data_IF_146418623227
#
_entry.id   IF_146418623227
#
_cell.length_a   1.000
_cell.length_b   1.000
_cell.length_c   1.000
_cell.angle_alpha   90.00
_cell.angle_beta   90.00
_cell.angle_gamma   90.00
#
_symmetry.space_group_name_H-M   'P 1'
#
loop_
_entity.id
_entity.type
_entity.pdbx_description
1 polymer ?
#
# COMPACT_ATOMS: atom_id res chain seq x y z
N UNK A 1 11.35 -1.46 -21.97
CA UNK A 1 10.18 -1.31 -22.30
C UNK A 1 9.48 -1.56 -20.87
N UNK A 2 8.21 -0.50 -20.67
CA UNK A 2 7.74 -0.36 -19.47
C UNK A 2 7.12 -1.82 -19.44
N UNK A 3 7.25 -2.74 -18.28
CA UNK A 3 6.75 -3.87 -17.82
C UNK A 3 5.57 -3.70 -16.94
N UNK A 4 5.02 -2.40 -17.10
CA UNK A 4 3.54 -2.14 -16.70
C UNK A 4 2.64 -2.85 -17.61
N UNK A 5 1.79 -3.62 -17.15
CA UNK A 5 0.48 -4.82 -17.82
C UNK A 5 -0.49 -3.13 -18.49
N UNK A 6 -0.67 -2.97 -17.30
CA UNK A 6 -1.44 -1.40 -17.28
C UNK A 6 -1.15 -0.02 -16.94
N UNK A 7 -0.90 0.77 -18.00
CA UNK A 7 -0.10 2.31 -17.63
C UNK A 7 -1.20 2.80 -16.71
N UNK A 8 -2.62 2.89 -17.47
CA UNK A 8 -3.50 3.78 -16.71
C UNK A 8 -3.76 3.21 -15.45
N UNK A 9 -4.08 2.29 -14.82
CA UNK A 9 -4.68 1.76 -13.97
C UNK A 9 -3.36 1.76 -12.70
N UNK A 10 -2.17 1.28 -12.89
CA UNK A 10 -0.65 2.11 -12.14
C UNK A 10 -1.34 3.26 -12.06
N UNK A 11 -1.05 4.30 -12.47
CA UNK A 11 -1.45 5.74 -12.63
C UNK A 11 -2.25 6.30 -11.83
N UNK A 12 -3.71 5.59 -12.07
CA UNK A 12 -4.40 5.58 -11.12
C UNK A 12 -4.44 5.17 -9.13
N UNK A 13 -3.70 3.77 -9.52
CA UNK A 13 -3.36 3.11 -8.40
C UNK A 13 -2.69 4.10 -7.38
N UNK A 14 -1.51 4.92 -8.12
CA UNK A 14 -0.60 5.44 -7.17
C UNK A 14 -0.99 6.48 -6.82
N UNK A 15 -2.17 7.37 -6.95
CA UNK A 15 -2.87 8.33 -6.84
C UNK A 15 -3.82 8.24 -5.73
N UNK A 16 -4.48 6.51 -5.75
CA UNK A 16 -4.96 6.00 -4.83
C UNK A 16 -3.80 5.59 -3.08
N UNK A 17 -3.13 4.93 -3.60
CA UNK A 17 -2.19 5.16 -2.25
C UNK A 17 -1.60 6.05 -1.60
N UNK A 18 -1.14 7.15 -2.47
CA UNK A 18 -0.90 8.63 -2.17
C UNK A 18 -1.83 9.13 -1.19
N UNK A 19 -2.97 9.38 -1.37
CA UNK A 19 -4.45 9.47 -0.81
C UNK A 19 -4.30 8.77 0.47
N UNK A 20 -4.43 7.79 0.60
CA UNK A 20 -4.21 6.11 1.95
C UNK A 20 -3.00 7.16 2.68
N UNK A 21 -1.86 7.38 1.90
CA UNK A 21 -1.19 7.69 2.94
C UNK A 21 -1.05 9.09 3.54
N UNK A 22 -2.41 10.18 3.19
CA UNK A 22 -1.90 11.16 3.27
C UNK A 22 -0.81 11.98 3.14
N UNK A 23 -1.08 11.68 1.66
CA UNK A 23 0.26 12.30 1.12
C UNK A 23 -0.66 13.08 -0.56
N UNK A 24 -0.25 14.61 -0.74
CA UNK A 24 -0.89 14.94 -1.68
C UNK A 24 -0.49 14.48 -2.89
N UNK A 25 -1.37 13.78 -4.00
CA UNK A 25 -0.67 13.37 -5.39
C UNK A 25 -0.75 14.41 -5.95
N UNK A 26 0.90 14.11 -6.32
CA UNK A 26 1.40 15.09 -7.43
C UNK A 26 1.83 14.28 -8.78
N UNK A 27 1.92 15.03 -9.75
CA UNK A 27 3.17 14.31 -11.16
C UNK A 27 4.21 14.33 -10.81
N UNK A 28 5.18 14.84 -9.61
CA UNK A 28 6.63 14.37 -9.80
C UNK A 28 6.68 13.08 -8.57
N UNK A 29 5.61 12.99 -7.46
CA UNK A 29 5.49 11.73 -6.72
C UNK A 29 4.94 10.76 -7.49
N UNK A 30 4.29 10.58 -8.90
CA UNK A 30 4.46 9.96 -9.78
C UNK A 30 5.58 9.22 -10.46
N UNK A 31 5.64 10.02 -10.84
CA UNK A 31 7.23 10.08 -11.66
C UNK A 31 8.00 9.36 -10.96
N UNK A 32 8.40 9.66 -10.15
CA UNK A 32 9.18 8.83 -8.89
C UNK A 32 8.58 7.35 -8.30
N UNK A 33 7.69 7.50 -8.50
CA UNK A 33 6.90 5.94 -7.72
C UNK A 33 7.03 4.85 -9.17
N UNK A 34 6.80 5.56 -10.23
CA UNK A 34 6.94 4.21 -11.33
C UNK A 34 7.91 4.66 -11.88
N UNK A 35 9.03 5.07 -11.84
CA UNK A 35 10.25 5.24 -12.52
C UNK A 35 10.19 6.02 -14.21
N UNK A 36 8.98 6.97 -14.22
CA UNK A 36 8.81 7.65 -15.03
C UNK A 36 9.10 9.14 -15.34
N UNK A 37 9.37 9.43 -16.82
CA UNK A 37 10.03 10.36 -16.69
C UNK A 37 8.64 11.77 -16.43
N UNK A 38 9.35 13.01 -15.78
CA UNK A 38 8.20 13.83 -16.01
C UNK A 38 7.45 14.51 -16.87
N UNK A 39 8.03 14.30 -18.29
CA UNK A 39 7.41 14.33 -19.36
C UNK A 39 6.29 13.70 -20.08
N UNK A 40 6.63 12.22 -19.70
CA UNK A 40 6.21 11.00 -19.61
C UNK A 40 4.60 11.08 -19.21
N UNK A 41 4.63 11.59 -17.67
CA UNK A 41 3.88 11.97 -16.49
C UNK A 41 2.99 12.42 -17.35
N UNK A 42 3.68 13.77 -17.19
CA UNK A 42 2.32 14.84 -17.71
C UNK A 42 1.48 14.57 -19.15
N UNK A 43 2.17 14.23 -19.84
CA UNK A 43 1.47 13.29 -21.39
C UNK A 43 0.24 12.67 -20.40
N UNK A 44 0.19 11.85 -19.73
CA UNK A 44 -0.28 10.52 -19.36
C UNK A 44 -1.58 11.16 -18.45
N UNK A 45 -0.95 12.01 -17.67
CA UNK A 45 -1.83 12.89 -16.73
C UNK A 45 -2.80 13.81 -17.68
N UNK A 46 -2.43 14.51 -18.81
CA UNK A 46 -3.49 15.25 -19.62
C UNK A 46 -4.08 14.05 -20.67
N UNK A 47 -3.85 13.10 -20.79
CA UNK A 47 -4.90 11.89 -21.65
C UNK A 47 -5.80 11.41 -20.61
N UNK A 48 -5.50 11.42 -19.30
CA UNK A 48 -6.42 10.72 -18.03
C UNK A 48 -7.52 11.75 -17.46
N UNK A 49 -6.94 13.14 -17.77
CA UNK A 49 -7.98 14.34 -17.43
C UNK A 49 -8.98 14.04 -18.97
N UNK A 50 -8.55 14.20 -20.09
CA UNK A 50 -9.37 14.08 -21.22
C UNK A 50 -10.39 12.92 -20.92
N UNK A 51 -9.86 11.95 -20.36
CA UNK A 51 -10.53 10.47 -20.22
C UNK A 51 -11.65 11.02 -18.68
N UNK A 52 -11.89 11.85 -18.34
CA UNK A 52 -12.70 11.94 -16.93
C UNK A 52 -11.82 11.17 -15.81
N UNK A 53 -10.81 10.78 -15.93
CA UNK A 53 -10.28 10.08 -14.50
C UNK A 53 -9.48 10.78 -13.63
N UNK A 54 -9.01 11.93 -14.50
CA UNK A 54 -8.00 12.39 -12.78
C UNK A 54 -8.66 14.15 -13.15
N UNK A 55 -8.57 14.89 -12.48
CA UNK A 55 -8.30 16.39 -12.46
C UNK A 55 -6.81 17.21 -12.18
N UNK A 56 -6.33 17.95 -12.23
CA UNK A 56 -5.47 18.38 -12.13
C UNK A 56 -5.68 19.90 -11.53
N UNK A 57 -6.40 20.13 -10.56
CA UNK A 57 -6.51 21.19 -9.46
C UNK A 57 -5.32 22.61 -10.09
N UNK A 58 -5.51 23.75 -9.52
CA UNK A 58 -5.33 25.08 -10.08
C UNK A 58 -3.51 24.97 -9.15
N UNK A 59 -3.61 24.24 -7.97
CA UNK A 59 -1.97 24.31 -7.07
C UNK A 59 -1.80 23.38 -7.69
N UNK A 60 -1.66 22.58 -8.56
CA UNK A 60 -1.21 21.30 -9.34
C UNK A 60 -1.24 20.36 -8.57
N UNK A 61 -2.08 19.72 -7.88
CA UNK A 61 -2.85 18.52 -7.08
C UNK A 61 -3.36 18.13 -8.57
N UNK A 62 -3.51 16.34 -7.82
CA UNK A 62 -3.78 15.35 -8.68
C UNK A 62 -5.59 15.01 -7.89
N UNK A 63 -6.57 15.03 -8.41
CA UNK A 63 -7.43 14.40 -7.43
C UNK A 63 -8.58 13.32 -8.47
N UNK A 64 -8.73 12.46 -8.11
CA UNK A 64 -9.47 11.20 -8.33
C UNK A 64 -10.42 11.79 -8.84
N UNK A 65 -10.94 11.85 -10.33
CA UNK A 65 -12.71 11.58 -10.02
C UNK A 65 -13.68 10.75 -9.33
N UNK A 66 -14.87 11.00 -9.70
CA UNK A 66 -15.63 9.49 -9.10
C UNK A 66 -15.09 8.25 -10.18
N UNK A 67 -15.17 8.43 -11.19
CA UNK A 67 -15.12 7.37 -12.08
C UNK A 67 -13.22 7.22 -11.71
N UNK A 68 -12.54 7.64 -11.33
CA UNK A 68 -11.35 7.34 -11.43
C UNK A 68 -11.09 6.64 -10.19
N UNK A 69 -11.51 6.98 -9.41
CA UNK A 69 -11.69 6.56 -8.01
C UNK A 69 -12.29 5.57 -7.49
N UNK A 70 -13.37 4.65 -8.44
CA UNK A 70 -13.91 3.56 -8.61
C UNK A 70 -13.04 2.58 -9.19
N UNK A 71 -12.50 3.25 -10.45
CA UNK A 71 -11.50 2.25 -11.02
C UNK A 71 -10.17 1.92 -9.99
N UNK A 72 -9.81 2.60 -9.31
CA UNK A 72 -8.33 2.97 -8.43
C UNK A 72 -8.54 2.05 -7.37
N UNK A 73 -9.68 1.85 -6.66
CA UNK A 73 -10.32 1.20 -5.59
C UNK A 73 -10.38 -0.11 -5.87
N UNK A 74 -11.09 -0.23 -7.09
CA UNK A 74 -10.91 -2.18 -7.59
C UNK A 74 -9.39 -2.71 -8.13
N UNK A 75 -8.66 -1.95 -8.39
CA UNK A 75 -7.32 -2.11 -8.54
C UNK A 75 -6.53 -2.46 -7.69
N UNK A 76 -6.74 -1.79 -6.90
CA UNK A 76 -6.34 -2.17 -5.20
C UNK A 76 -6.82 -3.24 -4.33
N UNK A 77 -8.07 -2.94 -5.06
CA UNK A 77 -8.84 -4.65 -4.23
C UNK A 77 -8.12 -5.91 -4.83
N UNK A 78 -8.47 -5.92 -6.58
CA UNK A 78 -7.87 -7.05 -7.00
C UNK A 78 -6.50 -7.27 -6.32
N UNK A 79 -5.51 -6.07 -6.20
CA UNK A 79 -4.22 -6.40 -5.63
C UNK A 79 -3.97 -6.90 -4.13
N UNK A 80 -4.72 -6.61 -3.32
CA UNK A 80 -4.72 -7.25 -1.99
C UNK A 80 -5.53 -8.29 -1.73
N UNK A 81 -6.47 -8.67 -2.74
CA UNK A 81 -6.89 -9.94 -2.61
C UNK A 81 -6.16 -10.52 -3.49
N UNK A 82 -5.66 -10.23 -4.35
CA UNK A 82 -4.19 -11.27 -4.62
C UNK A 82 -2.88 -11.89 -3.82
N UNK A 83 -2.62 -10.73 -2.93
CA UNK A 83 -1.89 -10.86 -2.19
C UNK A 83 -2.22 -11.96 -1.07
N UNK A 84 -3.52 -11.93 -0.77
CA UNK A 84 -3.78 -12.90 0.17
C UNK A 84 -4.28 -14.29 -0.31
N UNK A 85 -4.32 -14.65 -1.70
CA UNK A 85 -4.46 -15.67 -2.37
C UNK A 85 -2.94 -16.44 -2.35
N UNK A 86 -2.44 -15.43 -2.70
CA UNK A 86 -0.49 -15.83 -2.81
C UNK A 86 0.03 -16.41 -1.54
N UNK A 87 -0.27 -15.49 -0.30
CA UNK A 87 0.25 -15.80 0.95
C UNK A 87 -0.75 -17.02 1.65
N UNK A 88 -2.07 -16.88 1.93
CA UNK A 88 -2.41 -17.84 2.42
C UNK A 88 -2.75 -19.27 2.08
N UNK A 89 -2.42 -19.41 0.27
CA UNK A 89 -3.33 -20.56 -0.65
C UNK A 89 -1.38 -20.73 -1.34
N UNK A 90 -1.50 -20.38 -1.71
CA UNK A 90 -0.43 -20.48 -2.56
C UNK A 90 0.76 -20.72 -2.00
N UNK A 91 1.21 -19.96 -0.94
CA UNK A 91 2.36 -20.25 0.27
C UNK A 91 3.73 -19.56 -0.45
N UNK A 92 2.93 -18.39 -1.30
CA UNK A 92 4.39 -17.82 -2.05
C UNK A 92 4.91 -16.57 -0.94
N UNK A 93 6.46 -16.52 -0.46
CA UNK A 93 7.34 -15.85 0.23
C UNK A 93 6.98 -14.59 0.50
N UNK A 94 6.49 -14.29 1.70
CA UNK A 94 5.99 -12.60 2.31
C UNK A 94 6.49 -11.70 1.28
N UNK A 95 8.24 -11.39 1.34
CA UNK A 95 8.87 -10.16 0.58
C UNK A 95 8.40 -10.42 -0.92
N UNK A 96 8.53 -11.29 -1.50
CA UNK A 96 8.05 -11.54 -2.82
C UNK A 96 6.27 -11.32 -3.57
N UNK A 97 5.34 -11.27 -2.19
CA UNK A 97 3.86 -11.32 -2.56
C UNK A 97 3.49 -10.20 -3.21
N UNK A 98 4.12 -9.10 -3.23
CA UNK A 98 3.48 -7.54 -3.68
C UNK A 98 3.96 -7.48 -5.19
N UNK A 99 4.95 -8.22 -5.49
CA UNK A 99 5.68 -7.95 -6.85
C UNK A 99 4.80 -9.10 -7.62
N UNK A 100 4.15 -10.35 -7.72
CA UNK A 100 3.13 -10.77 -8.04
C UNK A 100 1.72 -10.49 -8.54
N UNK A 101 1.41 -9.68 -7.01
CA UNK A 101 -0.01 -9.11 -7.05
C UNK A 101 -0.22 -7.94 -7.92
N UNK A 102 0.66 -7.07 -8.31
CA UNK A 102 1.23 -5.98 -8.53
C UNK A 102 0.69 -6.72 -10.65
N UNK A 103 0.94 -7.56 -10.53
CA UNK A 103 1.09 -7.96 -12.03
C UNK A 103 -0.72 -8.89 -12.08
N UNK A 104 -0.96 -9.50 -11.34
CA UNK A 104 -2.05 -10.17 -11.44
C UNK A 104 -3.64 -9.25 -10.94
N UNK A 105 -3.41 -8.04 -10.65
CA UNK A 105 -4.10 -7.09 -10.37
C UNK A 105 -4.88 -6.73 -11.78
N UNK A 106 -4.41 -6.90 -12.89
CA UNK A 106 -5.01 -6.26 -13.96
C UNK A 106 -5.26 -7.10 -14.95
N UNK A 107 -6.05 -8.81 -14.54
CA UNK A 107 -5.93 -9.57 -15.13
C UNK A 107 -7.07 -10.37 -14.32
N UNK A 108 -7.49 -10.11 -13.08
CA UNK A 108 -8.28 -10.50 -12.28
C UNK A 108 -10.00 -10.03 -12.91
N UNK A 109 -10.82 -11.09 -12.97
CA UNK A 109 -12.02 -10.66 -13.13
C UNK A 109 -12.68 -10.29 -11.86
N UNK A 110 -14.05 -9.22 -11.59
CA UNK A 110 -14.51 -9.68 -10.71
C UNK A 110 -15.17 -10.77 -10.28
N UNK A 111 -15.41 -12.08 -11.09
CA UNK A 111 -15.84 -13.35 -10.92
C UNK A 111 -15.20 -13.91 -10.08
N UNK A 112 -13.53 -13.94 -10.03
CA UNK A 112 -12.74 -14.33 -9.39
C UNK A 112 -12.20 -13.57 -8.07
N UNK A 113 -12.71 -12.25 -8.00
CA UNK A 113 -12.48 -11.54 -6.36
C UNK A 113 -13.79 -12.03 -6.15
N UNK A 114 -14.70 -12.19 -6.57
CA UNK A 114 -16.03 -12.67 -5.67
C UNK A 114 -15.73 -14.56 -5.40
N UNK A 115 -14.99 -14.73 -5.62
CA UNK A 115 -14.68 -16.24 -5.47
C UNK A 115 -13.43 -16.26 -4.16
N UNK A 116 -12.66 -15.09 -4.19
CA UNK A 116 -11.31 -15.02 -3.87
C UNK A 116 -11.58 -15.14 -2.22
N UNK A 117 -13.36 -13.85 -1.91
CA UNK A 117 -13.27 -13.56 -1.10
C UNK A 117 -14.06 -14.46 -0.03
N UNK A 118 -14.67 -14.97 -0.71
CA UNK A 118 -15.34 -16.72 0.27
C UNK A 118 -14.47 -17.42 0.24
N UNK A 119 -13.19 -17.72 -0.64
CA UNK A 119 -12.04 -18.96 -0.20
C UNK A 119 -11.37 -18.61 0.87
N UNK A 120 -11.24 -17.26 1.38
CA UNK A 120 -10.61 -16.69 1.93
C UNK A 120 -11.29 -16.27 3.17
N UNK A 121 -12.04 -16.47 3.22
CA UNK A 121 -12.92 -16.23 4.91
C UNK A 121 -13.34 -15.13 4.99
N UNK A 122 -13.52 -13.94 3.65
CA UNK A 122 -13.93 -12.79 4.30
C UNK A 122 -13.01 -11.61 4.16
N UNK A 123 -11.88 -11.95 3.89
CA UNK A 123 -10.87 -11.17 4.21
C UNK A 123 -10.95 -9.43 4.13
N UNK A 124 -10.56 -8.77 5.15
CA UNK A 124 -10.97 -7.10 5.64
C UNK A 124 -9.31 -6.62 5.17
N UNK A 125 -7.97 -7.48 5.42
CA UNK A 125 -6.77 -6.78 5.31
C UNK A 125 -6.02 -7.43 4.36
N UNK A 126 -5.33 -7.04 3.66
CA UNK A 126 -4.08 -7.82 3.14
C UNK A 126 -3.15 -8.74 4.13
N UNK A 127 -1.77 -9.05 3.18
CA UNK A 127 -0.79 -9.78 4.33
C UNK A 127 0.10 -8.89 4.91
N UNK A 128 0.09 -6.79 4.57
CA UNK A 128 0.89 -6.04 4.66
C UNK A 128 -0.08 -5.41 5.77
N UNK A 129 -1.10 -5.39 6.28
CA UNK A 129 -2.23 -5.31 7.22
C UNK A 129 -3.11 -4.11 6.74
N UNK A 130 -2.86 -3.61 5.25
CA UNK A 130 -3.71 -2.70 4.61
C UNK A 130 -5.21 -3.31 4.13
N UNK A 131 -6.14 -2.39 4.91
CA UNK A 131 -7.21 -2.44 4.44
C UNK A 131 -7.96 -2.86 3.09
N UNK A 132 -8.61 -4.01 2.78
CA UNK A 132 -9.05 -4.33 1.16
C UNK A 132 -10.00 -3.61 0.95
N UNK A 133 -10.07 -2.82 0.00
CA UNK A 133 -11.18 -1.38 -0.29
C UNK A 133 -12.24 -2.22 -1.06
N UNK A 134 -13.54 -1.22 -1.56
CA UNK A 134 -14.22 -1.51 -2.21
C UNK A 134 -14.59 -3.18 -2.30
N UNK A 135 -14.99 -3.67 -0.85
CA UNK A 135 -15.50 -5.13 -0.66
C UNK A 135 -17.02 -5.11 -0.87
N UNK A 136 -17.52 -4.04 -0.66
CA UNK A 136 -19.40 -3.77 -0.71
C UNK A 136 -19.30 -3.62 -2.23
N UNK A 137 -18.43 -3.27 -3.08
CA UNK A 137 -19.18 -3.84 -4.69
C UNK A 137 -18.92 -5.27 -5.20
N UNK A 138 -18.51 -6.35 -4.53
CA UNK A 138 -18.24 -7.58 -4.91
C UNK A 138 -19.35 -8.19 -4.12
N UNK A 139 -19.86 -7.65 -3.33
CA UNK A 139 -21.21 -8.51 -2.28
C UNK A 139 -21.04 -8.83 -0.49
N UNK A 140 -20.08 -8.11 -0.59
CA UNK A 140 -19.26 -8.48 1.32
C UNK A 140 -19.82 -7.11 2.32
N UNK A 141 -20.21 -7.55 2.83
CA UNK A 141 -21.15 -6.63 3.71
C UNK A 141 -20.08 -6.53 5.31
N UNK A 142 -19.63 -5.36 5.47
CA UNK A 142 -18.46 -4.91 5.72
C UNK A 142 -18.05 -3.50 6.42
N UNK A 143 -18.19 -3.43 7.49
CA UNK A 143 -17.64 -1.83 8.20
C UNK A 143 -16.38 -1.14 7.34
N UNK A 144 -16.92 -0.04 6.25
CA UNK A 144 -15.41 0.58 5.63
C UNK A 144 -14.68 1.09 6.67
N UNK A 145 -13.06 0.34 6.73
CA UNK A 145 -12.33 0.87 7.13
C UNK A 145 -11.48 1.38 6.25
N UNK A 146 -11.27 2.92 6.03
CA UNK A 146 -10.10 3.79 5.96
C UNK A 146 -8.95 3.25 6.43
N UNK A 147 -7.48 3.55 5.34
CA UNK A 147 -6.14 3.35 5.42
C UNK A 147 -5.98 3.85 6.76
N UNK A 148 -6.01 5.02 7.11
CA UNK A 148 -5.50 5.77 8.47
C UNK A 148 -6.67 5.81 9.81
N UNK A 149 -7.13 4.85 9.82
CA UNK A 149 -8.32 4.54 10.71
C UNK A 149 -7.57 3.55 11.98
N UNK A 150 -7.47 4.62 12.90
CA UNK A 150 -6.68 4.13 14.02
C UNK A 150 -5.14 3.84 14.26
N UNK A 151 -4.70 4.06 12.81
CA UNK A 151 -2.83 3.95 13.04
C UNK A 151 -2.56 5.55 12.70
N UNK A 152 -0.83 5.50 13.15
CA UNK A 152 -0.12 6.88 12.71
C UNK A 152 1.28 6.30 12.30
N UNK A 153 1.43 6.77 11.06
CA UNK A 153 3.03 7.11 10.45
C UNK A 153 4.01 6.85 11.88
N UNK A 154 5.43 5.57 11.81
CA UNK A 154 5.69 5.58 12.95
C UNK A 154 6.81 6.78 13.29
N UNK A 155 7.15 7.08 12.30
CA UNK A 155 7.66 8.90 12.52
C UNK A 155 6.99 9.82 13.02
N UNK A 156 6.08 9.62 13.55
CA UNK A 156 5.02 10.92 13.94
C UNK A 156 4.14 10.30 15.30
N UNK A 157 4.81 8.61 15.63
CA UNK A 157 4.06 7.98 16.72
C UNK A 157 4.13 8.19 17.77
N UNK A 158 3.49 8.67 19.01
CA UNK A 158 3.69 9.02 20.25
C UNK A 158 4.15 7.41 20.83
N UNK A 159 5.00 7.41 20.90
CA UNK A 159 6.20 6.32 21.81
C UNK A 159 6.72 6.50 23.28
N UNK A 160 5.73 6.86 23.72
CA UNK A 160 5.67 7.02 25.31
C UNK A 160 6.27 5.59 25.93
N UNK A 161 5.81 4.75 25.35
CA UNK A 161 6.33 3.37 26.31
C UNK A 161 7.33 2.63 25.35
N UNK A 162 7.81 3.54 24.33
CA UNK A 162 9.14 2.62 23.51
C UNK A 162 8.76 1.87 22.98
N UNK A 163 7.07 1.50 22.84
CA UNK A 163 6.58 0.66 21.90
C UNK A 163 5.14 0.69 21.35
N UNK A 164 5.23 0.25 20.19
CA UNK A 164 3.89 0.29 19.31
C UNK A 164 4.20 -1.47 18.76
N UNK A 165 2.48 -1.06 18.12
CA UNK A 165 2.33 -2.20 17.34
C UNK A 165 2.07 -1.98 15.69
N UNK A 166 3.12 -3.18 14.97
CA UNK A 166 3.02 -2.34 13.58
C UNK A 166 1.41 -2.85 13.19
N UNK A 167 0.81 -1.82 12.43
CA UNK A 167 -0.30 -1.97 11.72
C UNK A 167 -0.85 -2.37 10.44
N UNK A 168 0.20 -1.58 9.75
CA UNK A 168 0.18 -1.56 8.46
C UNK A 168 1.94 -1.50 7.91
N UNK A 169 2.03 -1.79 6.52
CA UNK A 169 3.26 -1.68 5.92
C UNK A 169 2.61 -1.04 4.21
N UNK A 170 3.01 0.30 4.05
CA UNK A 170 2.33 0.54 3.03
C UNK A 170 3.00 0.01 1.45
N UNK A 171 2.31 0.10 0.65
CA UNK A 171 2.58 -0.58 -0.95
C UNK A 171 3.92 0.34 -1.13
N UNK A 172 4.51 1.23 -1.05
CA UNK A 172 5.87 1.94 -1.94
C UNK A 172 6.90 1.26 -1.01
N UNK A 173 6.92 0.81 -0.05
CA UNK A 173 7.72 -0.29 0.98
C UNK A 173 7.61 -1.69 0.41
N UNK A 174 6.77 -1.88 0.21
CA UNK A 174 6.90 -3.91 -0.50
C UNK A 174 7.20 -3.57 -1.97
N UNK A 175 7.56 -2.55 -2.13
CA UNK A 175 8.62 -3.12 -3.99
C UNK A 175 9.73 -2.78 -3.89
N UNK A 176 9.97 -2.98 -2.41
CA UNK A 176 11.54 -3.33 -1.95
C UNK A 176 11.78 -4.43 -1.20
N UNK A 177 11.88 -5.60 -1.81
CA UNK A 177 12.09 -7.19 -1.43
C UNK A 177 13.30 -7.24 -0.55
N UNK A 178 14.20 -6.49 -0.81
CA UNK A 178 15.66 -6.80 0.26
C UNK A 178 14.80 -6.35 1.95
N UNK A 179 14.34 -4.67 1.80
CA UNK A 179 13.57 -4.53 2.94
C UNK A 179 12.86 -5.08 3.41
N UNK A 180 11.75 -5.74 2.88
CA UNK A 180 10.94 -6.82 3.21
C UNK A 180 11.42 -8.25 3.55
N UNK A 181 12.06 -8.47 3.41
CA UNK A 181 13.05 -9.83 3.93
C UNK A 181 13.90 -9.38 4.95
N UNK A 182 14.56 -8.35 5.54
CA UNK A 182 15.19 -7.60 6.54
C UNK A 182 14.01 -7.74 7.47
N UNK A 183 12.91 -6.78 7.21
CA UNK A 183 12.09 -6.72 8.55
C UNK A 183 10.85 -8.28 9.17
N UNK A 184 10.97 -9.07 8.11
CA UNK A 184 10.76 -10.24 8.59
C UNK A 184 11.57 -11.09 9.09
N UNK A 185 13.16 -10.63 8.79
CA UNK A 185 13.59 -11.70 9.46
C UNK A 185 14.05 -11.43 10.80
N UNK A 186 14.13 -10.09 10.97
CA UNK A 186 13.82 -9.17 12.43
C UNK A 186 12.60 -9.29 13.46
N UNK A 187 11.23 -9.72 12.66
CA UNK A 187 10.27 -10.04 12.84
C UNK A 187 9.04 -8.94 13.05
N UNK A 188 9.65 -8.15 12.57
CA UNK A 188 8.42 -6.51 12.43
C UNK A 188 7.65 -7.17 10.96
N UNK A 189 6.59 -7.58 11.49
CA UNK A 189 5.50 -7.65 10.61
C UNK A 189 4.20 -7.38 11.12
N UNK A 190 3.48 -6.81 10.13
CA UNK A 190 1.97 -6.48 10.62
C UNK A 190 1.43 -7.48 11.83
N UNK A 191 0.62 -6.72 12.67
CA UNK A 191 0.28 -7.52 14.31
C UNK A 191 1.42 -7.67 15.55
N UNK A 192 2.59 -7.29 14.64
CA UNK A 192 3.49 -7.83 16.20
C UNK A 192 3.79 -6.01 16.83
N UNK A 193 4.12 -6.39 17.92
CA UNK A 193 4.95 -5.44 18.83
C UNK A 193 5.79 -5.13 18.63
N UNK A 194 6.60 -3.94 18.41
CA UNK A 194 7.94 -3.57 18.20
C UNK A 194 8.21 -2.26 19.44
N UNK A 195 9.76 -2.37 19.54
CA UNK A 195 10.54 -1.46 19.92
C UNK A 195 10.73 -0.02 19.47
N UNK A 196 10.81 0.87 19.36
CA UNK A 196 11.05 2.08 18.65
C UNK A 196 12.35 2.97 19.40
N UNK A 197 13.10 3.17 19.04
CA UNK A 197 14.06 4.22 19.36
C UNK A 197 14.62 5.12 18.03
N UNK A 198 14.18 6.26 18.37
CA UNK A 198 14.25 7.74 17.71
C UNK A 198 15.49 7.72 17.85
N UNK A 199 16.35 8.15 16.48
CA UNK A 199 17.68 9.08 16.17
C UNK A 199 17.17 10.13 14.95
N UNK A 200 17.90 11.35 15.07
CA UNK A 200 17.85 12.25 14.09
C UNK A 200 18.16 11.70 12.81
N UNK A 201 17.05 11.57 12.26
CA UNK A 201 16.71 11.05 10.70
C UNK A 201 16.70 9.51 10.31
N UNK A 202 16.30 9.26 11.56
CA UNK A 202 16.62 7.51 11.40
C UNK A 202 15.71 7.06 12.32
N UNK A 203 15.10 5.93 12.58
CA UNK A 203 14.30 5.45 13.50
C UNK A 203 14.78 3.92 13.40
N UNK A 204 15.20 3.70 15.09
CA UNK A 204 15.43 2.04 14.87
C UNK A 204 14.59 1.09 15.65
N UNK A 205 13.78 -0.25 14.87
CA UNK A 205 13.06 -0.71 15.33
C UNK A 205 13.32 -2.39 15.59
N UNK A 206 12.85 -2.84 16.64
CA UNK A 206 13.43 -4.32 16.67
C UNK A 206 11.83 -5.07 17.80
N UNK A 207 11.81 -6.36 17.91
CA UNK A 207 10.86 -6.73 18.51
C UNK A 207 11.50 -6.81 20.08
N UNK A 208 10.12 -6.98 20.88
CA UNK A 208 11.06 -7.03 22.27
C UNK A 208 12.03 -8.44 23.07
N UNK A 209 12.92 -8.19 23.54
CA UNK A 209 13.70 -9.28 23.53
C UNK A 209 14.55 -9.58 21.76
N UNK A 210 14.29 -9.00 21.17
CA UNK A 210 14.83 -9.65 20.08
C UNK A 210 16.37 -8.93 19.97
N UNK A 211 16.93 -10.23 19.17
CA UNK A 211 18.56 -9.93 19.31
C UNK A 211 19.18 -8.79 18.03
N UNK A 212 17.30 -8.92 16.69
CA UNK A 212 17.80 -7.89 15.68
C UNK A 212 17.09 -6.90 15.59
N UNK A 213 17.86 -5.87 15.33
CA UNK A 213 17.46 -4.05 15.02
C UNK A 213 17.76 -4.44 13.64
N UNK A 214 16.79 -2.80 12.88
CA UNK A 214 16.92 -2.50 12.17
C UNK A 214 16.92 -0.76 12.39
N UNK A 215 18.26 -0.18 11.78
CA UNK A 215 17.71 1.44 11.10
C UNK A 215 17.23 1.46 9.94
N UNK A 216 16.04 1.94 10.50
CA UNK A 216 15.04 2.61 9.21
C UNK A 216 15.34 3.93 8.89
N UNK A 217 15.87 4.42 7.64
CA UNK A 217 15.74 6.31 7.43
C UNK A 217 14.23 6.71 7.61
N UNK A 218 14.39 7.78 7.77
CA UNK A 218 12.59 8.42 8.50
C UNK A 218 11.92 8.65 7.08
N UNK A 219 12.69 8.22 6.32
CA UNK A 219 12.09 8.42 4.07
C UNK A 219 10.88 6.62 4.22
N UNK A 220 11.63 6.32 5.18
CA UNK A 220 11.43 4.59 5.23
C UNK A 220 10.22 4.36 6.02
N UNK A 221 10.26 4.55 7.26
CA UNK A 221 9.80 4.35 8.19
C UNK A 221 8.31 5.28 8.35
N UNK A 222 8.57 6.35 7.62
CA UNK A 222 6.98 7.02 7.23
C UNK A 222 6.06 6.03 6.86
N UNK A 223 6.56 5.08 5.89
CA UNK A 223 5.43 3.96 5.35
C UNK A 223 5.04 2.82 6.05
N UNK A 224 5.50 2.75 7.08
CA UNK A 224 4.99 1.96 8.57
C UNK A 224 4.35 2.42 9.55
N UNK A 225 3.25 2.16 9.14
CA UNK A 225 1.66 2.81 10.07
C UNK A 225 1.60 1.42 11.40
N UNK A 226 1.42 2.37 12.68
CA UNK A 226 1.87 1.79 13.51
C UNK A 226 0.11 2.47 14.75
N UNK A 227 -0.45 1.55 15.36
CA UNK A 227 -1.33 1.42 16.59
C UNK A 227 -0.70 1.29 17.77
N UNK A 228 -1.71 2.13 18.54
CA UNK A 228 -1.39 1.48 19.95
C UNK A 228 -1.31 0.37 20.54
N UNK A 229 -0.96 0.02 21.49
CA UNK A 229 -1.03 -1.44 21.85
C UNK A 229 -1.69 -1.63 22.89
#
# INVERSE_FOLDING_TARGET
MSDLIDTTEMYLKTVYELTEEGITPLRARIAERLGHSGPTVSQTVARMERDGLVVVTGDRHLELTELGRAKAVRVMRKHRLAERLLTDIVGLEWPYVHEEACRWEHVMSERVEKRLAALLDHPHFDPYGNPIPGLSEIGEEQTRIEFLDGVTPLVGADVAAGRVRVARIAEPLQVDVELLTRLADAGILPGVEITVERAPGTTTVGVPDGAVVLDLPDEVARHIFVGTV
#
